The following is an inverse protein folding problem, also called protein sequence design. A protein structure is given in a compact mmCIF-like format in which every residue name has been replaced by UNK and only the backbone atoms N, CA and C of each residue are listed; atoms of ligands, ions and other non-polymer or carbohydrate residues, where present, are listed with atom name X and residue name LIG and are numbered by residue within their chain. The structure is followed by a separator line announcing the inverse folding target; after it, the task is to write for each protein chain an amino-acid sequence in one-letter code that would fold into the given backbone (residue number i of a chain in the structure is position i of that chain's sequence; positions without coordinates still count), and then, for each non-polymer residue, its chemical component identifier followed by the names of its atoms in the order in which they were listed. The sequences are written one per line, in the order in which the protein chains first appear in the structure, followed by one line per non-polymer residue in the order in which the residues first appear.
data_IF_784833002440
#
_entry.id   IF_784833002440
#
_cell.length_a   1.000
_cell.length_b   1.000
_cell.length_c   1.000
_cell.angle_alpha   90.00
_cell.angle_beta   90.00
_cell.angle_gamma   90.00
#
_symmetry.space_group_name_H-M   'P 1'
#
loop_
_entity.id
_entity.type
_entity.pdbx_description
1 polymer ?
#
# COMPACT_ATOMS: atom_id res chain seq x y z
N UNK A 1 -20.06 -33.36 -37.69
CA UNK A 1 -19.19 -32.24 -38.22
C UNK A 1 -19.17 -30.95 -36.43
N UNK A 2 -20.61 -31.10 -36.25
CA UNK A 2 -20.84 -30.19 -35.43
C UNK A 2 -20.68 -29.97 -34.24
N UNK A 3 -20.42 -31.37 -33.45
CA UNK A 3 -20.34 -31.27 -31.69
C UNK A 3 -18.95 -31.15 -31.25
N UNK A 4 -17.50 -30.85 -32.29
CA UNK A 4 -16.01 -30.92 -32.34
C UNK A 4 -15.89 -28.98 -31.78
N UNK A 5 -16.83 -28.34 -32.58
CA UNK A 5 -16.61 -27.00 -32.46
C UNK A 5 -17.66 -26.35 -31.40
N UNK A 6 -18.21 -26.88 -30.49
CA UNK A 6 -18.85 -26.41 -29.67
C UNK A 6 -18.07 -27.13 -28.07
N UNK A 7 -17.57 -28.24 -28.05
CA UNK A 7 -16.88 -28.02 -27.07
C UNK A 7 -15.21 -27.29 -26.92
N UNK A 8 -14.56 -26.74 -28.19
CA UNK A 8 -13.67 -25.54 -28.11
C UNK A 8 -14.09 -24.13 -27.72
N UNK A 9 -15.63 -24.04 -27.50
CA UNK A 9 -15.93 -22.92 -27.52
C UNK A 9 -16.17 -22.71 -26.00
N UNK A 10 -16.47 -24.36 -25.01
CA UNK A 10 -16.88 -24.38 -23.89
C UNK A 10 -15.63 -24.24 -22.90
N UNK A 11 -14.87 -24.69 -24.07
CA UNK A 11 -13.50 -24.31 -23.17
C UNK A 11 -12.46 -23.12 -22.87
N UNK A 12 -12.76 -22.63 -23.93
CA UNK A 12 -12.18 -20.84 -24.10
C UNK A 12 -13.17 -20.15 -23.15
N UNK A 13 -14.51 -20.13 -22.84
CA UNK A 13 -14.92 -19.74 -22.22
C UNK A 13 -14.80 -20.14 -20.78
N UNK A 14 -14.23 -21.35 -20.23
CA UNK A 14 -13.97 -21.95 -18.68
C UNK A 14 -12.59 -21.07 -18.57
N UNK A 15 -11.47 -20.86 -19.37
CA UNK A 15 -10.54 -20.36 -19.24
C UNK A 15 -10.91 -18.51 -19.17
N UNK A 16 -11.69 -18.02 -19.90
CA UNK A 16 -11.85 -16.75 -19.69
C UNK A 16 -12.98 -16.59 -18.25
N UNK A 17 -13.62 -17.28 -17.64
CA UNK A 17 -14.07 -17.37 -16.21
C UNK A 17 -13.27 -17.22 -15.04
N UNK A 18 -12.60 -18.25 -15.54
CA UNK A 18 -11.48 -18.84 -14.63
C UNK A 18 -10.72 -17.37 -14.43
N UNK A 19 -10.45 -16.72 -14.94
CA UNK A 19 -9.11 -15.22 -14.93
C UNK A 19 -10.53 -14.11 -14.64
N UNK A 20 -11.37 -14.56 -14.54
CA UNK A 20 -12.28 -13.44 -13.72
C UNK A 20 -12.81 -13.57 -12.76
N UNK A 21 -12.43 -15.01 -11.70
CA UNK A 21 -12.30 -14.82 -10.44
C UNK A 21 -10.89 -14.80 -9.82
N UNK A 22 -10.29 -13.54 -10.03
CA UNK A 22 -9.11 -12.72 -9.67
C UNK A 22 -9.17 -11.93 -8.47
N UNK A 23 -10.53 -11.45 -7.35
CA UNK A 23 -10.74 -10.74 -6.83
C UNK A 23 -9.88 -10.02 -6.08
N UNK A 24 -8.62 -10.56 -5.68
CA UNK A 24 -7.37 -10.70 -4.99
C UNK A 24 -6.70 -9.87 -5.53
N UNK A 25 -5.97 -9.65 -7.03
CA UNK A 25 -5.15 -8.96 -7.69
C UNK A 25 -5.64 -7.65 -7.65
N UNK A 26 -7.57 -7.56 -7.60
CA UNK A 26 -8.16 -6.44 -7.49
C UNK A 26 -8.37 -5.60 -6.18
N UNK A 27 -7.87 -6.67 -4.86
CA UNK A 27 -7.56 -5.52 -3.66
C UNK A 27 -6.68 -4.70 -4.11
N UNK A 28 -5.43 -5.34 -3.90
CA UNK A 28 -4.07 -4.68 -3.99
C UNK A 28 -3.98 -3.49 -4.90
N UNK A 29 -4.70 -3.67 -6.13
CA UNK A 29 -4.63 -2.97 -7.42
C UNK A 29 -5.03 -1.92 -6.96
N UNK A 30 -6.17 -1.76 -5.69
CA UNK A 30 -7.04 -0.73 -5.85
C UNK A 30 -6.70 0.48 -4.39
N UNK A 31 -5.39 -0.61 -3.71
CA UNK A 31 -4.41 0.12 -3.25
C UNK A 31 -3.64 0.67 -2.99
N UNK A 32 -2.72 0.55 -4.03
CA UNK A 32 -1.58 1.26 -4.81
C UNK A 32 -2.05 3.02 -4.79
N UNK A 33 -0.88 3.72 -4.25
CA UNK A 33 -0.52 5.23 -4.50
C UNK A 33 -1.49 5.85 -3.28
N UNK A 34 -2.24 4.77 -2.72
CA UNK A 34 -2.98 5.20 -1.78
C UNK A 34 -2.48 5.15 -0.23
N UNK A 35 -3.07 6.82 0.41
CA UNK A 35 -2.58 6.83 1.93
C UNK A 35 -3.03 5.59 2.88
N UNK A 36 -3.01 4.82 3.49
CA UNK A 36 -3.15 4.13 4.42
C UNK A 36 -2.82 4.47 5.92
N UNK A 37 -4.29 5.18 6.91
CA UNK A 37 -4.00 5.82 8.21
C UNK A 37 -4.25 4.73 9.23
N UNK A 38 -3.35 4.52 10.15
CA UNK A 38 -4.41 3.35 11.50
C UNK A 38 -4.86 4.80 12.20
N UNK A 39 -5.66 4.50 13.21
CA UNK A 39 -6.22 5.02 14.09
C UNK A 39 -5.25 5.36 14.92
N UNK A 40 -5.63 6.55 15.62
CA UNK A 40 -4.96 7.61 15.58
C UNK A 40 -5.11 7.72 17.42
N UNK A 41 -4.19 7.84 18.41
CA UNK A 41 -4.53 8.47 19.72
C UNK A 41 -4.22 10.10 20.01
N UNK A 42 -4.69 11.44 20.49
CA UNK A 42 -4.68 12.23 20.50
C UNK A 42 -3.50 13.15 20.26
N UNK A 43 -2.39 12.47 20.75
CA UNK A 43 -1.06 13.06 21.01
C UNK A 43 -0.10 13.17 19.91
N UNK A 44 -0.30 12.00 19.04
CA UNK A 44 0.64 12.03 17.70
C UNK A 44 -0.29 11.64 16.72
N UNK A 45 0.91 11.82 15.58
CA UNK A 45 0.20 11.98 14.30
C UNK A 45 0.02 9.94 13.50
N UNK A 46 -0.82 10.30 13.28
CA UNK A 46 -1.47 8.74 12.71
C UNK A 46 0.12 8.36 12.11
N UNK A 47 0.25 6.50 12.31
CA UNK A 47 0.91 6.38 11.19
C UNK A 47 -0.05 5.80 10.20
N UNK A 48 1.08 5.62 8.73
CA UNK A 48 0.99 5.69 8.01
C UNK A 48 1.61 4.55 6.74
N UNK A 49 1.09 4.15 5.97
CA UNK A 49 1.62 3.26 5.30
C UNK A 49 0.87 3.34 3.79
N UNK A 50 1.89 3.65 2.47
CA UNK A 50 1.93 3.75 1.11
C UNK A 50 2.60 2.61 0.67
N UNK A 51 1.59 1.63 -0.68
CA UNK A 51 2.38 0.50 -1.62
C UNK A 51 2.16 1.37 -2.57
N UNK A 52 3.37 1.22 -3.53
CA UNK A 52 3.02 1.83 -4.29
C UNK A 52 3.05 0.47 -5.75
N UNK A 53 2.74 1.25 -7.08
CA UNK A 53 2.56 0.15 -8.02
C UNK A 53 4.08 -0.47 -8.53
N UNK A 54 5.03 0.18 -8.24
CA UNK A 54 6.44 -0.16 -8.69
C UNK A 54 7.14 -0.73 -7.42
N UNK A 55 6.48 -1.51 -6.86
CA UNK A 55 6.80 -2.44 -6.16
C UNK A 55 7.76 -1.81 -4.09
N UNK A 56 7.43 -0.62 -4.35
CA UNK A 56 8.04 0.30 -3.30
C UNK A 56 6.75 0.51 -1.87
N UNK A 57 7.32 0.83 -0.98
CA UNK A 57 6.67 1.69 0.30
C UNK A 57 7.38 2.26 0.47
N UNK A 58 6.49 3.08 1.27
CA UNK A 58 6.87 4.13 2.44
C UNK A 58 5.90 4.12 3.45
N UNK A 59 6.43 4.52 4.97
CA UNK A 59 5.64 3.80 6.12
C UNK A 59 6.19 5.51 6.95
N UNK A 60 5.45 6.02 7.31
CA UNK A 60 6.03 6.58 8.97
C UNK A 60 4.88 6.80 9.91
N UNK A 61 5.39 6.76 11.23
CA UNK A 61 4.97 6.97 12.43
C UNK A 61 5.01 8.23 12.98
N UNK A 62 4.04 8.98 13.83
CA UNK A 62 4.39 10.17 14.76
C UNK A 62 4.37 9.48 15.80
N UNK A 63 4.84 9.85 16.65
CA UNK A 63 5.56 9.55 18.00
C UNK A 63 6.23 10.57 19.16
N UNK A 64 7.15 10.07 19.93
CA UNK A 64 7.94 10.87 20.41
C UNK A 64 8.92 11.36 19.51
N UNK A 65 9.57 10.65 19.00
CA UNK A 65 9.97 10.95 17.15
C UNK A 65 9.19 10.83 15.93
N UNK A 66 9.56 11.02 15.02
CA UNK A 66 9.31 10.64 13.81
C UNK A 66 9.77 9.77 13.15
N UNK A 67 9.24 8.38 13.30
CA UNK A 67 9.62 7.37 12.58
C UNK A 67 9.62 6.77 11.20
N UNK A 68 10.60 6.51 10.09
CA UNK A 68 10.02 6.43 8.63
C UNK A 68 10.99 4.95 8.46
N UNK A 69 10.17 4.64 7.07
CA UNK A 69 10.81 3.45 6.60
C UNK A 69 10.52 2.96 5.38
N UNK A 70 11.27 3.33 4.23
CA UNK A 70 11.38 3.28 3.01
C UNK A 70 11.84 1.77 2.21
N UNK A 71 11.12 0.92 1.60
CA UNK A 71 11.60 0.08 0.75
C UNK A 71 10.98 -1.06 -0.25
N UNK A 72 11.23 -2.35 -0.38
CA UNK A 72 10.26 -2.59 -1.36
C UNK A 72 9.22 -3.73 -1.27
N UNK A 73 8.38 -3.88 -1.77
CA UNK A 73 7.49 -4.85 -1.19
C UNK A 73 7.15 -6.53 -2.18
N UNK A 74 7.14 -7.65 -1.71
CA UNK A 74 7.02 -8.46 -2.45
C UNK A 74 5.40 -9.17 -2.13
N UNK A 75 4.14 -9.31 -3.21
CA UNK A 75 3.41 -10.56 -3.06
C UNK A 75 3.72 -11.64 -2.70
N UNK A 76 3.16 -12.38 -1.61
CA UNK A 76 3.19 -13.82 -1.24
C UNK A 76 2.50 -15.19 -1.98
N UNK A 77 3.05 -15.81 -1.82
CA UNK A 77 2.27 -16.51 -2.34
C UNK A 77 0.89 -16.63 -2.39
N UNK A 78 0.71 -16.58 -1.29
CA UNK A 78 -1.15 -16.60 -0.20
C UNK A 78 -2.03 -15.71 -1.10
N UNK A 79 -1.36 -14.63 -1.47
CA UNK A 79 -2.13 -13.17 -2.42
C UNK A 79 -2.60 -12.37 -1.68
N UNK A 80 -2.67 -13.00 -0.28
CA UNK A 80 -3.07 -12.16 0.64
C UNK A 80 -2.64 -11.13 1.94
N UNK A 81 -1.23 -11.31 1.38
CA UNK A 81 -0.40 -10.65 2.07
C UNK A 81 0.65 -10.22 1.07
N UNK A 82 1.36 -9.03 1.62
CA UNK A 82 3.06 -8.80 1.39
C UNK A 82 4.18 -8.75 2.29
N UNK A 83 4.94 -9.03 1.64
CA UNK A 83 6.46 -9.07 2.56
C UNK A 83 7.44 -7.48 2.43
N UNK A 84 7.39 -7.16 3.32
CA UNK A 84 8.01 -5.78 2.81
C UNK A 84 9.66 -5.87 3.41
N UNK A 85 10.53 -5.48 2.52
CA UNK A 85 12.10 -5.62 2.27
C UNK A 85 12.90 -4.03 2.36
N UNK A 86 13.84 -4.57 2.84
CA UNK A 86 14.86 -3.29 2.37
C UNK A 86 15.28 -2.99 0.83
N UNK A 87 15.50 -1.95 0.15
CA UNK A 87 16.31 -1.00 -0.43
C UNK A 87 17.57 -1.64 -0.15
N UNK A 88 18.41 -2.61 -1.21
CA UNK A 88 19.83 -2.49 -0.75
C UNK A 88 20.39 -1.30 -1.27
N UNK A 89 21.66 -0.89 -0.61
CA UNK A 89 21.81 0.31 -0.60
C UNK A 89 21.59 1.94 0.14
N UNK A 90 20.12 1.92 0.16
CA UNK A 90 19.68 3.07 1.22
C UNK A 90 20.42 3.05 2.80
N UNK A 91 21.99 3.88 3.01
CA UNK A 91 22.01 3.87 4.07
C UNK A 91 21.33 4.68 4.89
N UNK A 92 21.15 4.20 6.30
CA UNK A 92 20.35 4.98 7.22
C UNK A 92 20.63 6.46 7.47
N UNK A 93 20.25 7.23 6.99
CA UNK A 93 20.38 8.91 7.12
C UNK A 93 19.25 9.05 8.42
N UNK A 94 19.65 9.37 9.63
CA UNK A 94 19.51 9.67 10.92
C UNK A 94 19.93 11.71 10.86
N UNK A 95 18.81 12.21 9.98
CA UNK A 95 18.81 13.67 9.53
C UNK A 95 18.38 14.21 10.79
N UNK A 96 19.73 15.01 11.24
CA UNK A 96 19.58 15.42 12.91
C UNK A 96 19.01 17.12 12.62
N UNK A 97 18.23 17.35 11.84
CA UNK A 97 16.69 18.23 12.34
C UNK A 97 15.87 17.87 13.14
N UNK A 98 15.64 19.74 13.81
CA UNK A 98 14.68 19.30 15.06
C UNK A 98 13.66 18.63 15.38
N UNK A 99 13.42 17.39 15.14
CA UNK A 99 12.49 16.44 15.08
C UNK A 99 13.46 15.35 14.95
N UNK A 100 13.71 14.54 16.05
CA UNK A 100 14.23 13.61 16.40
C UNK A 100 13.65 12.41 15.26
N UNK A 101 14.21 12.07 13.91
CA UNK A 101 13.91 11.57 13.11
C UNK A 101 14.29 10.11 12.61
N UNK A 102 13.59 9.18 13.22
CA UNK A 102 14.44 7.61 13.26
C UNK A 102 14.15 6.46 11.88
N UNK A 103 14.89 6.16 11.32
CA UNK A 103 15.05 5.29 10.20
C UNK A 103 14.09 3.93 10.83
N UNK A 104 13.33 3.10 10.77
CA UNK A 104 13.03 1.95 11.33
C UNK A 104 13.13 0.97 10.19
N UNK A 105 13.45 -0.16 10.45
CA UNK A 105 13.54 -1.67 9.60
C UNK A 105 12.82 -2.10 9.74
N UNK A 106 11.68 -2.28 8.44
CA UNK A 106 10.67 -2.96 7.91
C UNK A 106 11.02 -4.35 7.68
N UNK A 107 12.22 -4.68 7.27
CA UNK A 107 12.33 -6.03 6.76
C UNK A 107 12.46 -7.09 7.06
N UNK A 108 11.23 -8.42 6.30
CA UNK A 108 10.53 -9.50 6.86
C UNK A 108 9.07 -9.33 7.19
N UNK A 109 9.04 -7.78 7.37
CA UNK A 109 7.69 -7.74 7.86
C UNK A 109 6.05 -7.89 6.88
N UNK A 110 5.26 -8.53 7.45
CA UNK A 110 3.92 -9.21 6.84
C UNK A 110 2.85 -8.16 6.67
N UNK A 111 2.63 -7.55 6.06
CA UNK A 111 1.38 -6.92 6.37
C UNK A 111 -0.22 -7.54 5.34
N UNK A 112 -1.38 -7.72 6.05
CA UNK A 112 -1.82 -8.57 5.63
C UNK A 112 -3.15 -7.98 5.06
N UNK A 113 -3.46 -8.15 3.20
CA UNK A 113 -4.40 -7.46 2.51
C UNK A 113 -5.57 -7.55 3.06
N UNK A 114 -6.67 -6.48 3.69
CA UNK A 114 -7.98 -7.24 4.62
C UNK A 114 -9.32 -6.79 3.44
N UNK A 115 -8.94 -5.84 3.07
CA UNK A 115 -9.89 -5.03 1.76
C UNK A 115 -9.30 -4.45 0.89
N UNK A 116 -10.31 -3.76 0.18
CA UNK A 116 -9.62 -2.79 -0.64
C UNK A 116 -9.73 -1.72 -0.45
N UNK A 117 -9.79 -1.28 1.12
CA UNK A 117 -9.77 0.20 1.79
C UNK A 117 -8.78 -0.31 3.13
N UNK A 118 -8.48 -1.57 3.49
CA UNK A 118 -7.99 -1.93 4.44
C UNK A 118 -6.79 -2.78 4.79
N UNK A 119 -5.75 -2.63 5.34
CA UNK A 119 -4.62 -3.68 5.70
C UNK A 119 -3.84 -3.76 6.86
N UNK A 120 -3.37 -4.54 7.56
CA UNK A 120 -3.31 -4.99 8.62
C UNK A 120 -1.54 -5.29 8.79
N UNK A 121 -0.63 -4.21 9.90
CA UNK A 121 0.40 -4.86 9.84
C UNK A 121 0.63 -4.71 11.84
N UNK A 122 1.37 -5.75 12.49
CA UNK A 122 1.79 -5.81 13.65
C UNK A 122 0.34 -5.54 14.57
N UNK A 123 -0.81 -6.59 14.09
CA UNK A 123 -1.95 -5.43 15.00
C UNK A 123 -2.48 -4.57 14.36
N UNK A 124 -1.80 -3.78 13.92
CA UNK A 124 -2.40 -2.17 13.67
C UNK A 124 -3.07 -2.42 12.44
N UNK A 125 -4.04 -2.11 12.52
CA UNK A 125 -5.01 -1.86 11.13
C UNK A 125 -5.23 -0.32 10.91
N UNK A 126 -4.77 -0.43 8.79
CA UNK A 126 -4.52 0.67 8.88
C UNK A 126 -5.62 0.61 7.37
N UNK A 127 -6.69 2.16 7.35
CA UNK A 127 -7.48 2.24 6.45
C UNK A 127 -7.47 3.38 5.62
N UNK A 128 -7.78 3.01 4.73
CA UNK A 128 -7.59 4.37 2.84
C UNK A 128 -8.26 5.61 3.66
N UNK A 129 -7.22 6.70 3.91
CA UNK A 129 -7.73 7.83 4.51
C UNK A 129 -8.28 8.44 3.05
N UNK A 130 -9.86 9.33 3.71
CA UNK A 130 -10.58 9.34 2.73
C UNK A 130 -10.37 11.28 2.48
N UNK A 131 -9.28 11.91 3.31
CA UNK A 131 -8.63 13.20 2.61
C UNK A 131 -9.12 13.14 1.29
N UNK A 132 -10.00 13.82 1.05
CA UNK A 132 -9.30 14.65 -0.36
C UNK A 132 -8.45 15.58 -0.37
N UNK A 133 -7.62 15.14 -1.25
CA UNK A 133 -6.38 16.36 -1.40
C UNK A 133 -7.13 17.45 -2.00
N UNK A 134 -7.61 18.41 -0.65
CA UNK A 134 -7.58 19.85 -1.49
C UNK A 134 -6.52 20.55 -2.08
N UNK A 135 -6.78 20.19 -3.38
CA UNK A 135 -5.66 21.42 -3.79
C UNK A 135 -5.70 22.52 -3.47
N UNK A 136 -4.98 23.25 -2.88
CA UNK A 136 -4.90 24.25 -2.07
C UNK A 136 -4.78 25.01 -3.23
N UNK A 137 -6.02 26.07 -3.69
CA UNK A 137 -5.85 27.19 -4.42
C UNK A 137 -4.75 28.00 -4.28
N UNK A 138 -3.69 28.12 -5.25
CA UNK A 138 -2.48 28.86 -5.53
C UNK A 138 -3.43 30.16 -5.29
N UNK A 139 -3.77 30.86 -4.63
CA UNK A 139 -3.74 32.48 -4.85
C UNK A 139 -2.71 32.64 -5.55
N UNK A 140 -3.08 33.86 -6.91
CA UNK A 140 -1.76 34.68 -7.41
C UNK A 140 -1.29 35.49 -7.11
N UNK A 141 -0.51 35.97 -6.46
CA UNK A 141 -0.38 37.16 -5.25
C UNK A 141 -1.00 38.32 -6.77
N UNK A 142 -1.10 38.41 -7.76
CA UNK A 142 -0.86 39.21 -8.87
C UNK A 142 -2.31 39.83 -8.56
N UNK A 143 -3.82 39.03 -7.79
CA UNK A 143 -5.24 39.50 -8.53
C UNK A 143 -4.73 40.68 -7.48
N UNK A 144 -4.82 42.04 -7.56
CA UNK A 144 -5.17 43.15 -6.82
C UNK A 144 -6.51 43.89 -7.67
#
# INVERSE_FOLDING_TARGET
MYHIRKRKLLFLAVVLLAYSCNNKLKILTSLYGKELEASQSHLFSPSKLILYKDSTFEYSEGGPALKYSKGVWILNADKKSVTLGSIKGIEQKIDKQLVDTVFINLDGKIVKLRSKKKVEMNQTIFYMSNKRVDKATIKNPNDK
#
